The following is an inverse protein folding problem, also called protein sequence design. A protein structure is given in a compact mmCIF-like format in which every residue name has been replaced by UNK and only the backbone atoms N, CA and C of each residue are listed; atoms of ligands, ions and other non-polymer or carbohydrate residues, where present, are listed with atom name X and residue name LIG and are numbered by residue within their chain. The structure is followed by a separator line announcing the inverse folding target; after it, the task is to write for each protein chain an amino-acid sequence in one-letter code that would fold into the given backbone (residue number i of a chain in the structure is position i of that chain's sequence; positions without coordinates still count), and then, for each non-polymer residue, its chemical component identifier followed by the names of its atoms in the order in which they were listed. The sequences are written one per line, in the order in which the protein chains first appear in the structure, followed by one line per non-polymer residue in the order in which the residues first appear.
data_IF_405437464586
#
_entry.id   IF_405437464586
#
_cell.length_a   1.000
_cell.length_b   1.000
_cell.length_c   1.000
_cell.angle_alpha   90.00
_cell.angle_beta   90.00
_cell.angle_gamma   90.00
#
_symmetry.space_group_name_H-M   'P 1'
#
loop_
_entity.id
_entity.type
_entity.pdbx_description
1 polymer ?
#
# COMPACT_ATOMS: atom_id res chain seq x y z
N UNK A 1 35.67 -33.37 6.82
CA UNK A 1 33.96 -33.84 7.70
C UNK A 1 33.17 -32.79 7.53
N UNK A 2 32.17 -33.15 6.19
CA UNK A 2 30.86 -32.34 5.61
C UNK A 2 30.00 -33.41 5.55
N UNK A 3 29.39 -33.65 6.89
CA UNK A 3 28.21 -35.10 6.76
C UNK A 3 27.04 -33.95 7.32
N UNK A 4 26.83 -32.96 7.45
CA UNK A 4 25.57 -32.61 8.55
C UNK A 4 24.81 -31.79 7.69
N UNK A 5 24.70 -31.71 6.21
CA UNK A 5 24.12 -30.58 5.59
C UNK A 5 23.04 -31.63 4.57
N UNK A 6 23.26 -32.88 4.66
CA UNK A 6 22.06 -33.76 3.71
C UNK A 6 21.41 -34.51 4.97
N UNK A 7 21.62 -34.21 6.26
CA UNK A 7 20.53 -34.79 7.01
C UNK A 7 19.38 -34.01 7.62
N UNK A 8 19.80 -32.85 7.94
CA UNK A 8 19.35 -32.15 8.09
C UNK A 8 17.96 -31.31 6.64
N UNK A 9 18.51 -31.87 5.60
CA UNK A 9 17.68 -31.33 3.96
C UNK A 9 16.65 -32.81 4.34
N UNK A 10 17.34 -34.25 4.80
CA UNK A 10 16.25 -35.17 4.84
C UNK A 10 15.44 -35.07 5.77
N UNK A 11 15.76 -34.49 7.08
CA UNK A 11 14.66 -34.26 8.11
C UNK A 11 13.31 -33.59 7.58
N UNK A 12 14.32 -32.22 7.10
CA UNK A 12 13.26 -31.24 6.36
C UNK A 12 12.39 -32.01 5.25
N UNK A 13 12.96 -32.50 4.21
CA UNK A 13 11.70 -33.48 3.48
C UNK A 13 11.07 -34.04 3.93
N UNK A 14 11.23 -34.74 5.29
CA UNK A 14 10.36 -35.79 5.50
C UNK A 14 9.30 -35.49 6.54
N UNK A 15 10.03 -34.05 6.84
CA UNK A 15 8.46 -33.53 8.04
C UNK A 15 7.63 -33.02 6.80
N UNK A 16 8.17 -32.31 5.84
CA UNK A 16 7.28 -31.66 4.56
C UNK A 16 6.69 -32.99 4.19
N UNK A 17 6.98 -33.71 3.84
CA UNK A 17 5.95 -35.26 3.23
C UNK A 17 5.31 -35.38 4.18
N UNK A 18 5.52 -35.58 5.49
CA UNK A 18 4.40 -36.14 6.58
C UNK A 18 2.87 -34.68 6.86
N UNK A 19 4.26 -33.42 6.43
CA UNK A 19 2.65 -32.48 6.09
C UNK A 19 1.95 -32.33 5.33
N UNK A 20 2.40 -32.74 4.30
CA UNK A 20 1.63 -33.39 2.98
C UNK A 20 0.93 -33.95 2.90
N UNK A 21 1.23 -35.69 3.76
CA UNK A 21 0.45 -36.38 3.23
C UNK A 21 -0.73 -36.14 4.37
N UNK A 22 -0.71 -35.29 5.27
CA UNK A 22 -1.58 -35.16 6.49
C UNK A 22 -3.09 -33.93 5.73
N UNK A 23 -2.70 -33.66 4.60
CA UNK A 23 -3.59 -33.08 3.72
C UNK A 23 -3.82 -33.85 2.91
N UNK A 24 -4.99 -34.70 3.01
CA UNK A 24 -5.45 -35.25 1.67
C UNK A 24 -5.68 -34.91 0.21
N UNK A 25 -4.58 -34.38 -0.21
CA UNK A 25 -4.57 -33.80 -1.74
C UNK A 25 -4.51 -34.83 -2.73
N UNK A 26 -5.38 -35.46 -3.07
CA UNK A 26 -5.61 -36.63 -4.52
C UNK A 26 -5.47 -36.15 -5.75
N UNK A 27 -3.79 -35.69 -5.68
CA UNK A 27 -3.31 -35.72 -6.86
C UNK A 27 -2.64 -35.98 -6.83
N UNK A 28 -2.18 -36.39 -8.54
CA UNK A 28 -1.12 -37.49 -9.05
C UNK A 28 0.00 -36.60 -9.10
N UNK A 29 1.06 -37.47 -8.88
CA UNK A 29 2.18 -37.00 -8.37
C UNK A 29 3.39 -35.81 -9.29
N UNK A 30 2.93 -36.45 -10.69
CA UNK A 30 3.02 -35.63 -12.08
C UNK A 30 2.62 -34.29 -12.12
N UNK A 31 1.78 -33.65 -11.68
CA UNK A 31 0.97 -32.59 -11.37
C UNK A 31 1.53 -31.42 -10.46
N UNK A 32 1.74 -32.20 -9.50
CA UNK A 32 2.64 -31.01 -8.89
C UNK A 32 3.88 -30.91 -8.84
N UNK A 33 5.02 -31.80 -9.72
CA UNK A 33 6.05 -31.53 -9.97
C UNK A 33 6.59 -30.35 -11.75
N UNK A 34 5.08 -30.36 -12.28
CA UNK A 34 4.94 -29.91 -13.02
C UNK A 34 4.59 -28.20 -12.51
N UNK A 35 4.05 -28.18 -11.73
CA UNK A 35 3.69 -26.77 -11.09
C UNK A 35 4.97 -26.20 -10.37
N UNK A 36 5.16 -27.18 -9.89
CA UNK A 36 7.34 -26.77 -9.28
C UNK A 36 7.99 -26.41 -10.24
N UNK A 37 7.71 -26.68 -11.46
CA UNK A 37 9.03 -26.38 -12.45
C UNK A 37 8.62 -25.08 -13.40
N UNK A 38 7.20 -25.03 -13.17
CA UNK A 38 6.84 -23.92 -13.68
C UNK A 38 6.73 -22.15 -12.94
N UNK A 39 7.10 -23.03 -11.92
CA UNK A 39 7.40 -22.00 -10.39
C UNK A 39 8.59 -21.56 -10.67
N UNK A 40 9.65 -22.68 -10.95
CA UNK A 40 11.04 -22.07 -11.30
C UNK A 40 11.38 -21.54 -12.40
N UNK A 41 11.12 -21.86 -13.64
CA UNK A 41 11.30 -20.95 -14.55
C UNK A 41 10.69 -20.07 -14.45
N UNK A 42 9.69 -19.30 -14.13
CA UNK A 42 9.09 -18.29 -13.84
C UNK A 42 10.22 -17.51 -12.71
N UNK A 43 10.52 -17.58 -11.84
CA UNK A 43 11.47 -17.08 -10.68
C UNK A 43 12.75 -16.78 -11.25
N UNK A 44 13.02 -17.74 -12.93
CA UNK A 44 14.29 -17.82 -13.30
C UNK A 44 14.12 -16.61 -14.27
N UNK A 45 13.05 -16.78 -15.35
CA UNK A 45 12.59 -15.47 -15.62
C UNK A 45 12.68 -13.74 -15.53
N UNK A 46 12.37 -13.70 -13.95
CA UNK A 46 12.03 -12.87 -13.53
C UNK A 46 12.94 -12.20 -12.89
N UNK A 47 13.98 -13.11 -12.68
CA UNK A 47 15.77 -12.82 -12.47
C UNK A 47 16.17 -12.32 -13.67
N UNK A 48 15.84 -12.73 -14.65
CA UNK A 48 16.63 -11.91 -16.22
C UNK A 48 16.13 -10.49 -16.64
N UNK A 49 14.57 -10.27 -15.84
CA UNK A 49 14.02 -8.80 -16.26
C UNK A 49 14.63 -8.39 -15.00
N UNK A 50 14.51 -7.73 -14.04
CA UNK A 50 15.37 -7.93 -13.19
C UNK A 50 16.91 -7.23 -13.76
N UNK A 51 17.57 -7.73 -15.03
CA UNK A 51 18.78 -6.83 -15.42
C UNK A 51 18.69 -6.16 -15.91
N UNK A 52 17.69 -5.91 -17.04
CA UNK A 52 17.12 -4.89 -17.43
C UNK A 52 16.15 -3.86 -17.47
N UNK A 53 15.43 -3.46 -16.27
CA UNK A 53 14.93 -2.23 -15.88
C UNK A 53 15.57 -1.55 -14.55
N UNK A 54 16.98 -1.34 -14.89
CA UNK A 54 17.41 -0.01 -14.51
C UNK A 54 17.22 1.09 -15.01
N UNK A 55 16.74 2.04 -14.18
CA UNK A 55 16.49 4.01 -14.07
C UNK A 55 15.08 3.98 -15.04
N UNK A 56 14.28 4.19 -15.24
CA UNK A 56 13.36 5.88 -15.42
C UNK A 56 11.79 5.28 -15.02
N UNK A 57 11.09 5.95 -14.27
CA UNK A 57 10.26 5.97 -13.75
C UNK A 57 9.44 6.43 -12.44
N UNK A 58 10.01 7.28 -12.15
CA UNK A 58 9.55 8.14 -10.84
C UNK A 58 9.43 9.33 -10.31
N UNK A 59 9.51 10.14 -11.53
CA UNK A 59 9.93 11.83 -11.14
C UNK A 59 8.89 12.76 -11.21
N UNK A 60 7.82 11.78 -11.69
CA UNK A 60 6.77 13.19 -12.89
C UNK A 60 5.43 12.64 -11.94
N UNK A 61 5.24 11.58 -11.01
CA UNK A 61 3.91 11.37 -10.86
C UNK A 61 3.40 12.02 -9.48
N UNK A 62 4.09 12.67 -8.63
CA UNK A 62 3.41 13.43 -7.55
C UNK A 62 3.48 15.04 -7.90
N UNK A 63 4.03 15.60 -8.78
CA UNK A 63 4.53 17.18 -8.93
C UNK A 63 3.12 17.36 -9.89
N UNK A 64 2.52 16.39 -10.46
CA UNK A 64 1.36 16.80 -11.35
C UNK A 64 -0.55 17.30 -10.31
N UNK A 65 -0.34 16.72 -9.14
CA UNK A 65 -1.47 16.87 -8.52
C UNK A 65 -2.09 18.12 -7.96
N UNK A 66 -1.14 19.45 -7.89
CA UNK A 66 -1.57 20.57 -7.55
C UNK A 66 -1.49 21.71 -8.22
N UNK A 67 -0.48 21.73 -9.58
CA UNK A 67 0.26 22.68 -10.17
C UNK A 67 -0.27 22.43 -11.63
N UNK A 68 -1.35 22.78 -12.51
CA UNK A 68 -1.54 22.75 -14.32
C UNK A 68 0.20 23.32 -14.33
N UNK A 69 1.09 23.12 -15.22
CA UNK A 69 1.20 23.21 -16.59
C UNK A 69 2.13 22.19 -17.19
N UNK A 70 2.05 22.21 -18.12
CA UNK A 70 2.92 22.02 -19.44
C UNK A 70 3.48 21.12 -19.10
N UNK A 71 3.50 19.79 -20.09
CA UNK A 71 3.78 18.33 -20.45
C UNK A 71 4.35 19.03 -21.93
N UNK A 72 5.86 19.24 -21.89
CA UNK A 72 6.55 19.08 -22.96
C UNK A 72 7.32 18.19 -22.66
N UNK A 73 6.86 16.41 -23.54
CA UNK A 73 7.41 15.45 -23.66
C UNK A 73 6.71 14.80 -24.58
N UNK A 74 7.51 14.43 -25.41
CA UNK A 74 7.03 14.01 -26.84
C UNK A 74 6.94 12.16 -26.95
N UNK A 75 5.35 12.23 -26.07
CA UNK A 75 5.37 10.47 -26.52
C UNK A 75 4.34 9.90 -26.18
N UNK A 76 2.68 10.04 -27.12
CA UNK A 76 1.58 9.75 -26.52
C UNK A 76 0.85 10.72 -25.58
N UNK A 77 0.42 11.68 -26.59
CA UNK A 77 -0.78 12.65 -25.37
C UNK A 77 -1.60 11.97 -25.12
N UNK A 78 -1.24 11.32 -23.80
CA UNK A 78 -2.61 10.81 -22.71
C UNK A 78 -3.72 11.73 -22.77
N UNK A 79 -4.88 11.45 -23.13
CA UNK A 79 -5.82 12.59 -22.89
C UNK A 79 -6.75 12.97 -21.61
N UNK A 80 -6.53 13.73 -20.77
CA UNK A 80 -6.78 14.36 -19.78
C UNK A 80 -8.25 13.43 -19.36
N UNK A 81 -7.93 12.51 -17.87
CA UNK A 81 -8.81 11.65 -17.15
C UNK A 81 -10.39 12.89 -16.62
N UNK A 82 -11.18 12.49 -17.41
CA UNK A 82 -12.80 12.48 -17.27
C UNK A 82 -12.73 12.81 -16.01
N UNK A 83 -13.71 13.78 -15.57
CA UNK A 83 -13.70 14.24 -13.94
C UNK A 83 -14.51 13.02 -13.60
N UNK A 84 -14.11 12.70 -11.83
CA UNK A 84 -14.89 11.31 -11.49
C UNK A 84 -16.47 11.73 -11.47
N UNK A 85 -16.90 13.02 -11.17
CA UNK A 85 -18.41 13.43 -11.43
C UNK A 85 -19.16 13.36 -12.68
N UNK A 86 -18.24 12.62 -13.76
CA UNK A 86 -18.67 12.02 -15.06
C UNK A 86 -18.58 10.89 -15.32
N UNK A 87 -18.15 10.02 -14.83
CA UNK A 87 -18.05 8.61 -14.88
C UNK A 87 -19.18 7.88 -14.93
N UNK A 88 -19.14 7.52 -16.31
CA UNK A 88 -20.23 6.83 -16.14
C UNK A 88 -20.45 5.39 -15.04
N UNK A 89 -21.63 5.01 -14.62
CA UNK A 89 -21.83 4.45 -13.22
C UNK A 89 -21.45 2.89 -13.95
N UNK A 90 -20.90 1.84 -12.70
CA UNK A 90 -20.58 0.93 -12.95
C UNK A 90 -20.74 -0.68 -12.35
N UNK A 91 -20.18 -1.77 -12.29
CA UNK A 91 -20.13 -2.61 -11.05
C UNK A 91 -22.00 -3.35 -11.38
N UNK A 92 -21.70 -4.74 -10.63
CA UNK A 92 -22.81 -5.67 -10.20
C UNK A 92 -23.88 -5.51 -9.93
N UNK A 93 -24.17 -4.81 -8.73
CA UNK A 93 -24.64 -3.86 -7.97
C UNK A 93 -25.42 -2.11 -8.53
N UNK A 94 -24.95 -1.89 -9.51
CA UNK A 94 -25.36 -0.66 -9.53
C UNK A 94 -26.95 0.24 -9.98
N UNK A 95 -27.35 -1.03 -10.09
CA UNK A 95 -28.65 -0.86 -10.19
C UNK A 95 -29.78 -1.02 -9.00
N UNK A 96 -29.31 -1.17 -7.90
CA UNK A 96 -29.54 -1.43 -6.44
C UNK A 96 -29.63 -0.21 -5.81
N UNK A 97 -30.76 0.74 -6.64
CA UNK A 97 -31.39 1.43 -5.97
C UNK A 97 -31.53 1.49 -4.07
N UNK A 98 -31.69 0.80 -3.18
CA UNK A 98 -31.61 0.70 -2.00
C UNK A 98 -30.42 0.40 -1.07
N UNK A 99 -29.85 -0.08 -1.80
CA UNK A 99 -28.00 -0.29 -1.34
C UNK A 99 -27.57 1.17 -1.78
N UNK A 100 -28.16 1.69 -2.67
CA UNK A 100 -27.43 3.23 -3.07
C UNK A 100 -27.89 4.11 -1.99
N UNK A 101 -29.46 3.96 -1.44
CA UNK A 101 -29.60 4.78 -0.36
C UNK A 101 -29.15 5.02 0.90
N UNK A 102 -28.07 3.65 1.32
CA UNK A 102 -27.79 2.83 2.83
C UNK A 102 -26.49 3.46 2.47
N UNK A 103 -25.90 3.86 1.18
CA UNK A 103 -24.91 3.63 0.82
C UNK A 103 -24.23 5.92 1.34
N UNK A 104 -25.80 6.29 0.53
CA UNK A 104 -25.34 7.98 1.01
C UNK A 104 -26.05 8.02 2.26
N UNK A 105 -26.63 6.94 2.73
CA UNK A 105 -26.83 7.56 4.55
C UNK A 105 -25.68 6.91 5.23
N UNK A 106 -25.07 6.44 5.16
CA UNK A 106 -23.54 5.90 5.65
C UNK A 106 -22.41 7.32 5.28
N UNK A 107 -22.90 7.95 4.46
CA UNK A 107 -21.75 9.21 4.13
C UNK A 107 -23.03 10.80 4.17
N UNK A 108 -23.16 10.93 5.12
CA UNK A 108 -24.32 12.20 5.25
C UNK A 108 -23.19 13.39 4.56
N UNK A 109 -21.93 14.24 4.86
CA UNK A 109 -21.21 14.92 4.59
C UNK A 109 -21.58 14.79 3.07
N UNK A 110 -21.38 13.59 2.05
CA UNK A 110 -21.54 13.64 0.61
C UNK A 110 -22.59 14.73 0.12
N UNK A 111 -23.92 14.87 0.73
CA UNK A 111 -25.13 15.71 0.30
C UNK A 111 -25.54 14.87 -1.03
N UNK A 112 -25.86 15.82 -1.78
CA UNK A 112 -26.25 15.26 -3.12
C UNK A 112 -25.03 14.37 -3.90
N UNK A 113 -24.73 13.29 -3.46
CA UNK A 113 -23.90 12.46 -4.05
C UNK A 113 -24.27 11.60 -5.05
N UNK A 114 -23.67 10.84 -5.54
CA UNK A 114 -24.13 9.73 -7.37
C UNK A 114 -23.18 8.72 -6.46
N UNK A 115 -23.90 7.66 -7.45
CA UNK A 115 -23.04 6.33 -7.36
C UNK A 115 -22.33 5.99 -8.40
N UNK A 116 -20.96 5.90 -8.54
CA UNK A 116 -20.18 5.61 -9.86
C UNK A 116 -19.56 4.05 -9.86
N UNK A 117 -19.77 3.18 -8.65
CA UNK A 117 -19.15 2.14 -8.77
C UNK A 117 -20.16 1.47 -7.48
N UNK A 118 -20.82 -0.12 -8.06
CA UNK A 118 -21.36 -0.47 -6.69
C UNK A 118 -21.07 -2.15 -7.24
N UNK A 119 -20.55 -3.07 -6.13
CA UNK A 119 -20.02 -4.11 -6.60
C UNK A 119 -19.04 -4.84 -5.03
N UNK A 120 -19.40 -6.67 -5.59
CA UNK A 120 -19.19 -7.46 -4.19
C UNK A 120 -17.91 -7.69 -4.77
N UNK A 121 -16.56 -7.62 -4.01
CA UNK A 121 -15.28 -8.41 -3.58
C UNK A 121 -15.39 -9.85 -4.10
N UNK A 122 -14.57 -10.16 -4.96
CA UNK A 122 -14.66 -11.42 -5.09
C UNK A 122 -13.74 -12.43 -4.63
N UNK A 123 -12.91 -11.71 -3.76
CA UNK A 123 -12.24 -13.14 -2.41
C UNK A 123 -12.95 -12.96 -1.37
N UNK A 124 -13.29 -14.29 -1.54
CA UNK A 124 -13.92 -15.07 -0.06
C UNK A 124 -13.36 -14.82 1.17
N UNK A 125 -12.18 -14.63 1.06
CA UNK A 125 -10.83 -14.92 2.14
C UNK A 125 -11.39 -13.03 2.80
N UNK A 126 -11.90 -12.28 2.21
CA UNK A 126 -12.43 -11.01 2.17
C UNK A 126 -13.09 -10.22 1.08
N UNK A 127 -14.25 -10.82 1.60
CA UNK A 127 -15.91 -10.59 1.49
C UNK A 127 -16.34 -8.91 1.33
N UNK A 128 -16.46 -8.42 0.92
CA UNK A 128 -17.79 -6.66 1.00
C UNK A 128 -18.15 -6.44 -0.15
N UNK A 129 -19.23 -5.74 0.20
CA UNK A 129 -20.02 -4.72 -0.64
C UNK A 129 -18.92 -3.45 -0.92
N UNK A 130 -18.56 -3.02 -1.78
CA UNK A 130 -18.64 -1.32 -2.21
C UNK A 130 -19.21 -1.06 -2.83
N UNK A 131 -19.43 0.84 -2.24
CA UNK A 131 -20.55 1.50 -3.02
C UNK A 131 -19.63 2.58 -3.21
N UNK A 132 -18.91 3.19 -4.10
CA UNK A 132 -18.14 4.34 -4.30
C UNK A 132 -19.62 5.77 -4.48
N UNK A 133 -19.67 6.38 -4.11
CA UNK A 133 -20.24 7.74 -4.31
C UNK A 133 -19.60 8.86 -4.80
N UNK A 134 -19.67 9.69 -5.24
CA UNK A 134 -19.12 11.17 -5.52
C UNK A 134 -19.75 12.17 -5.48
N UNK A 135 -19.47 13.36 -4.73
CA UNK A 135 -20.05 14.43 -4.40
C UNK A 135 -18.84 15.95 -5.16
N UNK A 136 -19.77 17.02 -5.55
CA UNK A 136 -19.42 18.41 -5.27
C UNK A 136 -19.32 18.69 -3.79
N UNK A 137 -18.23 19.35 -3.71
CA UNK A 137 -18.06 20.23 -2.29
C UNK A 137 -18.30 21.97 -2.88
N UNK A 138 -19.23 22.34 -1.54
CA UNK A 138 -19.42 23.80 -1.84
C UNK A 138 -18.53 24.51 -2.60
N UNK A 139 -17.01 24.32 -2.76
CA UNK A 139 -15.95 24.95 -3.15
C UNK A 139 -15.80 24.54 -5.04
N UNK A 140 -16.57 23.55 -5.13
CA UNK A 140 -16.79 22.95 -6.63
C UNK A 140 -15.71 21.75 -7.04
N UNK A 141 -14.96 21.46 -5.73
CA UNK A 141 -14.06 20.65 -5.85
C UNK A 141 -14.55 19.16 -5.58
N UNK A 142 -13.81 18.43 -6.44
CA UNK A 142 -14.73 16.35 -6.70
C UNK A 142 -14.20 16.03 -5.20
N UNK A 143 -15.31 15.10 -4.82
CA UNK A 143 -15.21 14.03 -3.21
C UNK A 143 -15.61 12.69 -3.55
N UNK A 144 -14.77 11.90 -3.11
CA UNK A 144 -15.49 10.33 -3.27
C UNK A 144 -15.74 10.27 -2.07
N UNK A 145 -16.61 9.31 -1.29
CA UNK A 145 -16.71 8.52 -0.33
C UNK A 145 -16.70 6.79 -0.83
N UNK A 146 -16.48 6.14 0.33
CA UNK A 146 -16.45 4.27 -0.06
C UNK A 146 -17.27 3.90 1.00
N UNK A 147 -18.43 3.69 0.71
CA UNK A 147 -19.78 3.02 1.60
C UNK A 147 -19.13 1.15 1.17
N UNK A 148 -18.93 0.70 2.31
CA UNK A 148 -18.64 -0.87 2.39
C UNK A 148 -19.61 -1.52 3.40
N UNK A 149 -20.01 -3.01 2.75
CA UNK A 149 -20.41 -3.64 4.17
C UNK A 149 -19.58 -3.81 5.23
N UNK A 150 -19.02 -4.41 6.28
CA UNK A 150 -18.35 -5.33 7.25
C UNK A 150 -18.00 -5.86 5.86
N UNK A 151 -16.69 -6.54 6.47
CA UNK A 151 -15.51 -7.59 5.77
C UNK A 151 -16.44 -8.76 6.61
N UNK A 152 -16.79 -9.71 5.54
CA UNK A 152 -16.82 -10.70 6.09
C UNK A 152 -15.88 -12.31 5.33
N UNK A 153 -15.55 -13.09 6.41
CA UNK A 153 -14.81 -13.84 5.81
C UNK A 153 -15.41 -15.11 4.81
N UNK A 154 -16.56 -15.56 5.10
CA UNK A 154 -17.19 -16.73 5.04
C UNK A 154 -17.63 -16.77 3.36
N UNK A 155 -17.08 -15.12 3.01
CA UNK A 155 -17.49 -14.92 1.41
C UNK A 155 -19.16 -14.58 1.31
N UNK A 156 -19.37 -13.83 2.04
CA UNK A 156 -21.54 -13.92 2.00
C UNK A 156 -21.43 -12.38 3.04
N UNK A 157 -21.20 -11.48 2.16
CA UNK A 157 -20.86 -10.04 2.93
C UNK A 157 -22.08 -9.69 3.20
N UNK A 158 -22.58 -8.65 4.13
CA UNK A 158 -24.18 -8.27 4.69
C UNK A 158 -24.61 -6.61 3.86
N UNK A 159 -25.10 -6.49 2.28
CA UNK A 159 -25.10 -5.52 2.07
C UNK A 159 -26.45 -4.66 2.80
N UNK A 160 -26.98 -5.19 4.10
CA UNK A 160 -28.00 -4.65 4.27
C UNK A 160 -27.45 -3.03 5.27
N UNK A 161 -26.09 -3.52 5.69
CA UNK A 161 -25.39 -2.87 6.65
C UNK A 161 -24.27 -2.07 5.48
N UNK A 162 -24.27 -0.83 5.69
CA UNK A 162 -23.31 0.03 4.71
C UNK A 162 -22.65 0.64 6.22
N UNK A 163 -21.54 0.84 5.88
CA UNK A 163 -20.49 1.88 7.02
C UNK A 163 -19.46 2.66 6.17
N UNK A 164 -19.34 3.84 6.31
CA UNK A 164 -18.11 4.92 5.57
C UNK A 164 -16.92 4.30 5.84
N UNK A 165 -16.03 3.99 5.14
CA UNK A 165 -14.66 2.83 4.99
C UNK A 165 -13.71 4.12 4.79
N UNK A 166 -14.10 5.08 4.04
CA UNK A 166 -12.94 6.43 3.56
C UNK A 166 -13.90 7.16 2.37
N UNK A 167 -12.83 8.70 2.94
CA UNK A 167 -13.31 9.90 2.05
C UNK A 167 -12.01 10.69 1.84
N UNK A 168 -12.34 11.04 0.58
CA UNK A 168 -11.00 12.13 0.03
C UNK A 168 -11.84 13.39 -1.10
N UNK A 169 -10.96 14.41 -0.99
CA UNK A 169 -10.80 15.21 -2.13
C UNK A 169 -10.06 14.30 -3.74
N UNK A 170 -10.97 14.09 -4.57
CA UNK A 170 -10.21 13.92 -5.62
C UNK A 170 -9.27 15.20 -6.64
N UNK A 171 -7.97 15.10 -6.90
CA UNK A 171 -7.31 15.63 -7.53
C UNK A 171 -7.96 15.99 -9.06
N UNK A 172 -7.29 17.40 -9.81
CA UNK A 172 -8.04 17.24 -11.38
C UNK A 172 -6.94 16.20 -11.80
N UNK A 173 -8.11 15.87 -12.87
CA UNK A 173 -6.80 15.06 -13.65
C UNK A 173 -6.72 13.37 -13.28
N UNK A 174 -6.98 13.02 -12.01
CA UNK A 174 -7.09 11.75 -11.40
C UNK A 174 -7.58 10.78 -11.81
N UNK A 175 -6.86 9.91 -12.07
CA UNK A 175 -7.32 8.57 -13.04
C UNK A 175 -8.33 7.22 -12.37
N UNK A 176 -8.12 7.28 -11.53
CA UNK A 176 -8.45 6.22 -10.24
C UNK A 176 -8.83 6.85 -8.76
N UNK A 177 -9.41 6.46 -8.03
CA UNK A 177 -9.80 6.26 -6.49
C UNK A 177 -9.89 5.36 -5.91
N UNK A 178 -9.26 5.57 -4.73
CA UNK A 178 -9.05 4.07 -4.08
C UNK A 178 -8.83 4.66 -2.48
N UNK A 179 -9.18 3.52 -1.62
CA UNK A 179 -8.52 3.49 -0.07
C UNK A 179 -7.93 2.11 0.03
N UNK A 180 -7.08 2.39 1.20
CA UNK A 180 -6.25 1.22 1.82
C UNK A 180 -6.77 1.15 3.49
N UNK A 181 -7.63 0.44 4.09
CA UNK A 181 -7.85 0.34 5.31
C UNK A 181 -6.97 -0.98 6.18
N UNK A 182 -6.58 0.15 7.28
CA UNK A 182 -5.18 -0.80 8.00
C UNK A 182 -5.99 -0.86 9.10
N UNK A 183 -6.82 -0.23 9.55
CA UNK A 183 -7.64 -1.21 11.07
C UNK A 183 -8.98 -0.68 10.28
N UNK A 184 -9.58 -2.21 10.99
CA UNK A 184 -10.91 -3.11 11.13
C UNK A 184 -11.62 -2.09 11.77
N UNK A 185 -13.00 -1.75 11.11
CA UNK A 185 -14.16 -1.25 10.91
C UNK A 185 -15.20 -2.01 12.38
N UNK A 186 -15.94 -1.72 12.87
CA UNK A 186 -16.77 -2.82 13.71
C UNK A 186 -17.65 -2.91 13.04
N UNK A 187 -17.66 -4.08 13.40
CA UNK A 187 -18.44 -5.90 12.91
C UNK A 187 -17.69 -6.10 11.49
N UNK A 188 -16.34 -5.34 11.51
CA UNK A 188 -15.75 -6.55 10.39
C UNK A 188 -15.11 -7.94 11.17
N UNK A 189 -14.91 -8.80 10.18
CA UNK A 189 -14.36 -10.10 10.87
C UNK A 189 -13.16 -9.80 10.12
N UNK A 190 -12.32 -10.79 11.07
CA UNK A 190 -10.73 -10.24 11.35
C UNK A 190 -10.12 -11.62 9.83
N UNK A 191 -9.62 -11.26 8.72
CA UNK A 191 -8.69 -12.45 7.89
C UNK A 191 -7.86 -13.12 8.55
N UNK A 192 -7.62 -14.24 8.21
CA UNK A 192 -6.91 -15.11 8.72
C UNK A 192 -5.23 -14.79 8.05
N UNK A 193 -4.95 -14.49 9.35
CA UNK A 193 -3.02 -13.40 9.29
C UNK A 193 -3.48 -12.02 9.48
N UNK A 194 -4.47 -11.40 9.98
CA UNK A 194 -4.55 -10.09 10.19
C UNK A 194 -4.85 -9.33 9.00
N UNK A 195 -4.93 -8.52 8.37
CA UNK A 195 -4.41 -7.06 7.50
C UNK A 195 -5.41 -6.47 7.40
N UNK A 196 -4.74 -5.36 6.04
CA UNK A 196 -5.47 -4.39 5.84
C UNK A 196 -5.82 -4.48 4.39
N UNK A 197 -7.40 -3.69 4.22
CA UNK A 197 -7.92 -4.08 2.80
C UNK A 197 -7.78 -3.25 1.96
N UNK A 198 -7.60 -2.92 0.97
CA UNK A 198 -7.85 -1.82 -0.19
C UNK A 198 -8.40 -2.40 -1.34
N UNK A 199 -9.06 -1.44 -2.06
CA UNK A 199 -9.66 -1.31 -2.83
C UNK A 199 -9.29 0.09 -3.86
N UNK A 200 -9.29 0.24 -5.17
CA UNK A 200 -9.12 0.53 -6.80
C UNK A 200 -10.12 1.07 -7.43
N UNK A 201 -10.55 1.64 -8.25
CA UNK A 201 -11.44 1.84 -9.48
C UNK A 201 -10.54 2.82 -10.11
N UNK A 202 -10.53 2.79 -11.07
CA UNK A 202 -9.73 3.36 -12.25
C UNK A 202 -11.26 4.22 -13.02
N UNK A 203 -10.70 4.92 -14.16
CA UNK A 203 -11.59 5.82 -14.76
C UNK A 203 -12.18 4.50 -15.71
N UNK A 204 -13.68 5.03 -16.53
CA UNK A 204 -13.70 3.91 -17.19
C UNK A 204 -13.26 4.10 -19.01
N UNK A 205 -12.87 2.75 -18.85
CA UNK A 205 -12.14 2.30 -20.37
C UNK A 205 -10.70 1.97 -19.82
N UNK A 206 -10.00 2.08 -18.61
CA UNK A 206 -9.03 1.72 -18.22
C UNK A 206 -8.84 0.11 -17.78
N UNK A 207 -8.40 -0.70 -18.45
CA UNK A 207 -8.12 -1.99 -17.80
C UNK A 207 -7.59 -2.32 -16.67
N UNK A 208 -5.94 -1.69 -16.52
CA UNK A 208 -5.53 -2.63 -15.45
C UNK A 208 -5.45 -1.34 -14.56
N UNK A 209 -5.84 -1.69 -13.83
CA UNK A 209 -5.73 -0.89 -11.87
C UNK A 209 -5.16 -2.08 -11.00
N UNK A 210 -3.59 -1.76 -10.37
CA UNK A 210 -3.22 -2.64 -9.14
C UNK A 210 -3.00 -1.90 -8.25
N UNK A 211 -3.34 -2.19 -6.82
CA UNK A 211 -2.49 -1.28 -5.95
C UNK A 211 -0.64 -2.07 -5.17
N UNK A 212 0.16 -1.08 -5.57
CA UNK A 212 1.26 -1.21 -5.19
C UNK A 212 1.70 -0.28 -3.32
N UNK A 213 2.13 -1.56 -2.60
CA UNK A 213 2.66 -0.92 -1.31
C UNK A 213 4.27 -1.54 -0.91
N UNK A 214 5.05 -0.82 -0.31
CA UNK A 214 6.44 -1.05 -0.32
C UNK A 214 6.84 -1.80 1.15
N UNK A 215 5.95 -2.28 2.08
CA UNK A 215 5.87 -3.23 3.07
C UNK A 215 5.86 -4.78 2.68
N UNK A 216 5.45 -4.80 0.98
CA UNK A 216 5.55 -6.32 0.11
C UNK A 216 6.57 -6.64 -0.35
N UNK A 217 7.37 -7.53 -0.44
CA UNK A 217 8.53 -7.46 -2.22
C UNK A 217 7.58 -7.80 -3.13
N UNK A 218 6.44 -8.61 -3.15
CA UNK A 218 5.67 -9.15 -4.57
C UNK A 218 3.96 -9.27 -3.63
N UNK A 219 2.97 -8.57 -4.07
CA UNK A 219 1.67 -8.82 -3.71
C UNK A 219 1.58 -9.87 -4.69
N UNK A 220 0.69 -10.95 -4.78
CA UNK A 220 0.10 -11.69 -5.59
C UNK A 220 -1.39 -11.09 -6.07
N UNK A 221 -0.88 -11.31 -6.97
CA UNK A 221 -2.31 -10.31 -8.70
C UNK A 221 -3.62 -10.76 -7.84
N UNK A 222 -4.63 -10.07 -7.54
CA UNK A 222 -5.63 -10.19 -7.56
C UNK A 222 -6.38 -10.35 -8.62
N UNK A 223 -7.16 -11.67 -8.90
CA UNK A 223 -8.06 -11.39 -9.70
C UNK A 223 -8.95 -10.36 -10.09
N UNK A 224 -8.44 -9.64 -11.68
CA UNK A 224 -9.54 -8.88 -11.49
C UNK A 224 -10.54 -9.28 -12.18
N UNK A 225 -11.94 -9.28 -11.67
CA UNK A 225 -12.87 -9.94 -12.40
C UNK A 225 -13.75 -8.80 -13.06
N UNK A 226 -13.27 -7.53 -12.93
CA UNK A 226 -14.26 -6.09 -13.71
C UNK A 226 -13.19 -5.53 -14.21
N UNK A 227 -12.89 -5.06 -15.24
CA UNK A 227 -11.94 -4.07 -15.58
C UNK A 227 -11.81 -3.16 -15.34
N UNK A 228 -10.60 -2.53 -14.46
CA UNK A 228 -10.10 -1.23 -13.97
C UNK A 228 -10.85 -0.94 -12.65
N UNK A 229 -10.90 -2.48 -11.65
CA UNK A 229 -11.26 -2.95 -10.55
C UNK A 229 -10.23 -3.33 -9.76
N UNK A 230 -9.50 -3.64 -8.58
CA UNK A 230 -8.66 -4.10 -8.09
C UNK A 230 -9.04 -4.28 -6.65
N UNK A 231 -9.12 -5.27 -6.33
CA UNK A 231 -9.37 -5.36 -4.19
C UNK A 231 -8.22 -6.24 -4.11
N UNK A 232 -8.13 -5.62 -2.98
CA UNK A 232 -6.35 -6.43 -1.92
C UNK A 232 -6.32 -6.98 -0.59
N UNK A 233 -6.17 -7.65 -0.52
CA UNK A 233 -6.13 -7.98 1.17
C UNK A 233 -4.48 -8.19 1.89
N UNK A 234 -4.39 -7.05 1.98
CA UNK A 234 -2.45 -6.66 2.76
C UNK A 234 -2.37 -7.43 4.03
N UNK A 235 -1.15 -7.89 4.30
CA UNK A 235 -0.55 -7.94 5.38
C UNK A 235 -0.84 -6.55 6.34
N UNK A 236 -0.59 -6.76 7.68
CA UNK A 236 -0.91 -5.67 8.78
C UNK A 236 0.28 -4.83 8.23
N UNK A 237 0.01 -3.31 8.16
CA UNK A 237 1.25 -2.45 8.61
C UNK A 237 0.79 -1.84 6.78
N UNK A 238 -0.40 -2.47 6.03
CA UNK A 238 -0.11 -1.67 4.78
C UNK A 238 -1.35 -0.72 4.73
N UNK A 239 -1.20 0.56 4.34
CA UNK A 239 -2.01 2.21 4.75
C UNK A 239 -1.60 3.03 3.64
N UNK A 240 -2.69 3.80 3.81
CA UNK A 240 -2.26 4.76 2.55
C UNK A 240 -1.07 5.72 2.43
N UNK A 241 -0.44 5.45 3.27
CA UNK A 241 0.74 5.86 4.10
C UNK A 241 1.63 5.17 3.22
N UNK A 242 2.07 4.12 2.72
CA UNK A 242 2.78 3.32 1.69
C UNK A 242 2.67 2.66 0.47
N UNK A 243 0.89 2.70 0.48
CA UNK A 243 0.37 1.95 -1.09
C UNK A 243 0.02 3.31 -1.72
N UNK A 244 0.07 2.54 -3.14
CA UNK A 244 -0.72 3.91 -4.67
C UNK A 244 -1.43 2.28 -5.27
N UNK A 245 -2.12 3.46 -5.82
CA UNK A 245 -2.78 2.69 -7.21
C UNK A 245 -2.03 3.00 -8.18
N UNK A 246 -1.70 2.15 -9.11
CA UNK A 246 -1.10 1.85 -10.40
C UNK A 246 -1.85 1.80 -11.37
N UNK A 247 -2.74 3.04 -12.54
CA UNK A 247 -3.30 2.84 -13.65
C UNK A 247 -2.24 2.89 -15.04
N UNK A 248 -1.84 1.64 -15.11
CA UNK A 248 -0.59 1.36 -16.24
C UNK A 248 0.21 1.51 -15.21
N UNK A 249 1.10 2.71 -15.36
CA UNK A 249 2.51 3.13 -14.90
C UNK A 249 2.26 4.35 -14.40
N UNK A 250 1.37 4.62 -14.24
CA UNK A 250 0.71 6.19 -13.41
C UNK A 250 0.42 6.05 -12.02
N UNK A 251 0.82 6.00 -11.31
CA UNK A 251 0.76 6.18 -9.59
C UNK A 251 -0.38 7.85 -9.25
N UNK A 252 -1.30 6.58 -8.45
CA UNK A 252 -2.47 7.49 -8.24
C UNK A 252 -2.38 7.48 -6.78
N UNK A 253 -2.59 8.22 -5.82
CA UNK A 253 -2.48 8.55 -4.20
C UNK A 253 -4.17 7.54 -3.54
N UNK A 254 -3.99 6.69 -2.84
CA UNK A 254 -5.12 5.99 -2.42
C UNK A 254 -5.50 6.79 -0.86
N UNK A 255 -6.62 6.75 -0.61
CA UNK A 255 -7.23 7.59 1.04
C UNK A 255 -7.31 6.48 1.78
N UNK A 256 -6.88 7.00 3.29
CA UNK A 256 -6.62 6.01 4.44
C UNK A 256 -7.92 5.61 4.91
N UNK A 257 -8.46 5.00 5.62
CA UNK A 257 -9.83 4.80 6.29
C UNK A 257 -10.17 5.49 7.49
N UNK A 258 -11.30 5.45 7.44
CA UNK A 258 -12.14 6.88 8.36
C UNK A 258 -11.38 6.62 9.76
N UNK A 259 -10.79 5.13 10.53
CA UNK A 259 -10.28 5.11 11.47
C UNK A 259 -9.05 4.81 11.35
N UNK A 260 -8.33 5.40 9.99
CA UNK A 260 -6.46 4.81 10.24
C UNK A 260 -5.89 6.49 10.19
N UNK A 261 -4.54 6.60 11.00
CA UNK A 261 -3.85 7.87 10.80
C UNK A 261 -4.50 8.42 9.52
N UNK A 262 -4.44 10.56 10.14
CA UNK A 262 -4.50 10.71 8.70
C UNK A 262 -3.54 11.22 7.90
N UNK A 263 -3.83 10.45 6.72
CA UNK A 263 -2.62 10.86 5.45
C UNK A 263 -2.78 11.94 4.55
N UNK A 264 -2.09 12.82 4.93
CA UNK A 264 -2.29 14.15 3.92
C UNK A 264 -1.19 14.35 2.62
N UNK A 265 -1.30 14.44 2.01
CA UNK A 265 -0.92 15.22 0.57
C UNK A 265 0.04 16.61 0.50
N UNK A 266 1.23 16.19 1.36
CA UNK A 266 2.17 17.96 1.47
C UNK A 266 2.97 18.41 0.51
N UNK A 267 3.38 19.25 0.90
CA UNK A 267 4.25 20.26 0.03
C UNK A 267 5.94 20.05 0.87
N UNK A 268 6.99 19.69 0.30
CA UNK A 268 8.02 20.39 1.30
C UNK A 268 8.63 21.43 0.51
N UNK A 269 8.66 22.60 1.35
CA UNK A 269 9.61 23.67 1.32
C UNK A 269 11.11 23.44 1.56
N UNK A 270 11.98 24.35 0.80
CA UNK A 270 13.25 23.93 1.44
C UNK A 270 13.82 25.37 1.24
N UNK A 271 14.06 25.91 2.39
CA UNK A 271 14.99 27.06 2.77
C UNK A 271 16.20 26.85 2.83
N UNK A 272 17.10 26.82 2.35
CA UNK A 272 18.92 26.92 2.42
C UNK A 272 18.63 25.17 2.68
N UNK A 273 19.21 24.76 3.96
CA UNK A 273 19.45 23.41 4.41
C UNK A 273 18.31 22.80 5.13
N UNK A 274 17.23 23.63 5.49
CA UNK A 274 16.17 23.21 6.55
C UNK A 274 14.84 22.71 5.39
N UNK A 275 14.64 21.57 5.66
CA UNK A 275 13.23 21.07 5.07
C UNK A 275 11.94 21.52 5.87
N UNK A 276 11.05 21.98 5.69
CA UNK A 276 9.95 22.46 6.42
C UNK A 276 8.47 21.74 5.84
N UNK A 277 7.25 21.32 6.62
CA UNK A 277 6.14 21.22 6.13
C UNK A 277 5.80 22.89 7.03
N UNK A 278 4.16 22.89 6.19
CA UNK A 278 2.93 23.95 6.96
C UNK A 278 2.44 22.93 7.85
N UNK A 279 1.62 23.65 9.35
CA UNK A 279 0.54 23.15 9.91
C UNK A 279 0.85 22.33 10.05
N UNK A 280 2.30 21.10 11.11
CA UNK A 280 2.66 20.48 11.94
C UNK A 280 1.94 20.29 12.95
N UNK A 281 1.76 21.11 13.41
CA UNK A 281 1.26 21.22 14.83
C UNK A 281 1.53 19.91 16.39
N UNK A 282 2.01 18.84 15.66
CA UNK A 282 2.06 17.97 16.33
C UNK A 282 3.57 17.04 15.65
N UNK A 283 4.14 16.05 16.23
CA UNK A 283 5.07 14.96 16.04
C UNK A 283 4.15 14.10 14.39
N UNK A 284 4.79 13.97 13.59
CA UNK A 284 4.17 13.24 12.23
C UNK A 284 5.42 12.96 11.47
N UNK A 285 4.74 11.57 10.99
CA UNK A 285 5.66 10.86 9.50
C UNK A 285 5.63 12.04 8.23
N UNK A 286 7.00 11.96 7.77
CA UNK A 286 7.27 11.70 6.37
C UNK A 286 7.34 10.52 5.21
N UNK A 287 5.97 9.97 5.00
CA UNK A 287 6.78 9.30 4.36
C UNK A 287 6.43 9.36 2.46
N UNK A 288 6.75 8.22 1.36
CA UNK A 288 5.95 8.02 -0.21
C UNK A 288 5.79 7.05 0.23
N UNK A 289 4.96 6.66 -1.30
CA UNK A 289 4.72 5.20 -1.62
C UNK A 289 6.47 4.28 -1.02
N UNK A 290 7.40 4.61 -1.64
CA UNK A 290 8.53 3.92 -1.90
C UNK A 290 9.19 3.50 0.11
N UNK A 291 8.83 4.48 1.07
CA UNK A 291 9.47 4.75 2.54
C UNK A 291 9.32 5.67 2.84
N UNK A 292 9.91 5.48 4.14
CA UNK A 292 10.21 6.60 5.28
C UNK A 292 10.97 7.92 4.93
N UNK A 293 10.99 8.98 4.83
CA UNK A 293 11.82 10.36 3.84
C UNK A 293 11.95 10.84 5.25
N UNK A 294 11.36 10.78 6.80
CA UNK A 294 11.68 11.65 7.76
C UNK A 294 10.78 11.79 8.79
N UNK A 295 10.98 12.83 9.64
CA UNK A 295 10.15 12.79 10.70
C UNK A 295 10.01 14.33 10.81
N UNK A 296 8.75 14.61 10.92
CA UNK A 296 8.37 15.88 11.75
C UNK A 296 7.88 16.88 12.93
N UNK A 297 8.78 17.67 13.12
CA UNK A 297 8.96 18.03 14.57
C UNK A 297 7.51 18.84 14.52
N UNK A 298 6.86 19.05 15.87
CA UNK A 298 5.54 20.10 15.82
C UNK A 298 5.86 21.66 15.42
N UNK A 299 7.13 22.29 15.08
CA UNK A 299 7.42 23.67 14.63
C UNK A 299 7.31 23.70 13.13
N UNK A 300 7.29 22.20 12.73
CA UNK A 300 7.15 22.38 11.17
C UNK A 300 8.34 21.43 10.15
N UNK A 301 9.47 21.63 11.37
CA UNK A 301 10.77 21.38 11.21
C UNK A 301 11.13 19.68 10.31
N UNK A 302 11.79 19.48 9.45
CA UNK A 302 11.49 17.47 9.06
C UNK A 302 13.33 17.58 9.40
N UNK A 303 13.01 16.38 10.28
CA UNK A 303 14.44 15.52 10.05
C UNK A 303 14.47 14.90 9.09
N UNK A 304 15.36 14.33 8.45
CA UNK A 304 15.72 13.39 7.26
C UNK A 304 16.66 12.52 7.58
N UNK A 305 17.99 13.04 8.90
CA UNK A 305 18.50 11.90 9.21
C UNK A 305 17.83 11.49 10.57
N UNK A 306 17.76 10.20 9.91
CA UNK A 306 16.81 9.10 10.36
C UNK A 306 17.63 8.22 11.79
N UNK A 307 18.77 8.11 11.80
CA UNK A 307 19.97 8.04 12.32
C UNK A 307 20.39 9.10 14.09
N UNK A 308 19.81 10.28 13.94
CA UNK A 308 19.87 11.41 14.71
C UNK A 308 18.71 11.72 15.42
N UNK A 309 17.16 10.98 15.09
CA UNK A 309 15.71 10.25 15.76
C UNK A 309 15.53 10.20 16.82
N UNK A 310 15.68 10.84 17.95
CA UNK A 310 15.49 10.01 19.34
C UNK A 310 14.51 8.71 19.24
N UNK A 311 15.09 7.52 19.56
CA UNK A 311 14.34 6.55 19.91
C UNK A 311 13.14 6.11 18.89
N UNK A 312 13.31 6.05 17.69
CA UNK A 312 12.83 5.79 16.15
C UNK A 312 12.77 4.48 16.13
N UNK A 313 11.27 4.01 16.34
CA UNK A 313 10.88 3.12 16.29
C UNK A 313 11.16 1.75 15.25
N UNK A 314 12.26 1.27 15.29
CA UNK A 314 12.49 0.46 13.85
C UNK A 314 12.51 -1.03 14.13
N UNK A 315 12.34 -1.68 13.15
CA UNK A 315 12.92 -3.25 13.67
C UNK A 315 12.69 -3.87 12.43
N UNK A 316 13.36 -5.09 12.15
CA UNK A 316 13.60 -6.17 11.04
C UNK A 316 12.14 -6.47 10.71
N UNK A 317 11.39 -6.32 8.96
CA UNK A 317 10.31 -7.01 9.11
C UNK A 317 10.06 -7.91 9.60
N UNK A 318 10.47 -8.92 9.02
CA UNK A 318 10.36 -10.48 8.97
C UNK A 318 10.20 -11.01 10.65
N UNK A 319 11.10 -10.66 11.47
CA UNK A 319 11.33 -11.64 12.60
C UNK A 319 10.89 -10.34 13.68
N UNK A 320 10.05 -9.06 13.68
CA UNK A 320 9.84 -7.89 14.22
C UNK A 320 11.53 -7.46 15.31
N UNK A 321 12.64 -7.69 15.06
CA UNK A 321 13.31 -7.74 15.46
C UNK A 321 14.06 -6.54 16.29
N UNK A 322 13.79 -5.47 17.06
CA UNK A 322 13.90 -4.00 17.28
C UNK A 322 15.67 -3.96 17.10
N UNK A 323 15.73 -2.75 16.70
CA UNK A 323 17.02 -2.16 16.74
C UNK A 323 17.27 -0.76 17.07
N UNK A 324 18.50 0.22 16.55
CA UNK A 324 18.43 1.45 16.37
C UNK A 324 19.28 1.49 14.88
N UNK A 325 18.93 2.70 14.55
CA UNK A 325 19.74 2.98 13.30
C UNK A 325 20.65 4.33 13.63
N UNK A 326 21.76 4.47 12.79
CA UNK A 326 22.69 5.16 12.68
C UNK A 326 23.38 6.07 11.19
N UNK A 327 23.19 6.99 10.96
CA UNK A 327 23.28 7.83 9.30
C UNK A 327 25.19 7.74 8.82
N UNK A 328 25.02 6.56 8.00
CA UNK A 328 26.48 7.00 7.20
C UNK A 328 26.69 7.71 6.08
N UNK A 329 25.61 8.33 5.47
CA UNK A 329 25.69 8.72 4.13
C UNK A 329 24.54 8.95 3.76
N UNK A 330 23.83 10.46 2.93
CA UNK A 330 21.97 10.16 2.58
C UNK A 330 21.66 9.19 2.19
N UNK A 331 22.10 8.29 1.51
CA UNK A 331 21.70 7.30 0.83
C UNK A 331 21.29 5.86 2.24
N UNK A 332 22.29 5.62 2.93
CA UNK A 332 22.86 4.43 3.74
C UNK A 332 22.81 4.46 5.47
N UNK A 333 21.80 3.51 5.88
CA UNK A 333 22.25 3.90 7.26
C UNK A 333 22.55 2.47 7.75
N UNK A 334 23.39 2.61 9.21
CA UNK A 334 23.83 0.91 9.48
C UNK A 334 22.67 0.85 10.84
N UNK A 335 21.70 -0.36 10.81
CA UNK A 335 21.47 -1.15 11.96
C UNK A 335 21.92 -1.64 12.80
N UNK A 336 21.42 -1.64 13.97
CA UNK A 336 22.16 -2.15 14.68
C UNK A 336 20.75 -3.07 15.54
N UNK A 337 20.83 -4.32 15.78
CA UNK A 337 19.58 -4.77 16.15
C UNK A 337 19.70 -5.11 17.59
N UNK A 338 18.79 -4.73 18.74
CA UNK A 338 18.71 -5.25 19.71
C UNK A 338 18.96 -6.35 20.27
N UNK A 339 18.75 -7.59 19.46
CA UNK A 339 18.96 -9.07 19.70
C UNK A 339 20.11 -9.85 18.85
N UNK A 340 20.45 -10.85 19.41
CA UNK A 340 21.18 -11.79 18.91
C UNK A 340 21.16 -12.04 17.37
N UNK A 341 20.12 -12.41 16.52
CA UNK A 341 19.31 -13.03 15.78
C UNK A 341 20.03 -11.55 14.61
N UNK A 342 20.86 -11.42 13.88
CA UNK A 342 21.52 -10.96 12.74
C UNK A 342 20.31 -10.54 11.29
N UNK A 343 19.70 -9.69 10.83
CA UNK A 343 18.85 -9.95 9.61
C UNK A 343 19.87 -10.04 8.46
N UNK A 344 19.22 -11.25 6.98
CA UNK A 344 19.87 -11.13 6.03
C UNK A 344 19.56 -10.14 5.24
N UNK A 345 20.81 -10.04 4.10
CA UNK A 345 20.37 -9.36 2.41
C UNK A 345 19.09 -9.55 2.23
N UNK A 346 18.66 -8.22 1.76
CA UNK A 346 17.19 -8.62 1.00
C UNK A 346 16.26 -8.36 2.50
N UNK A 347 16.73 -8.44 3.73
CA UNK A 347 15.44 -8.33 4.74
C UNK A 347 14.97 -6.80 4.68
N UNK A 348 13.72 -6.23 4.82
CA UNK A 348 13.64 -4.26 4.93
C UNK A 348 13.77 -4.53 6.31
N UNK A 349 14.20 -3.24 6.78
CA UNK A 349 14.03 -2.63 8.25
C UNK A 349 12.62 -1.80 7.94
N UNK A 350 11.65 -1.95 8.93
CA UNK A 350 10.42 -0.50 9.10
C UNK A 350 10.73 -0.18 10.05
N UNK A 351 9.87 1.21 10.27
CA UNK A 351 9.26 1.92 11.12
C UNK A 351 8.23 0.79 11.80
N UNK A 352 8.04 0.40 13.08
CA UNK A 352 7.14 -0.50 13.52
C UNK A 352 6.56 0.05 15.16
N UNK A 353 6.14 1.19 15.06
CA UNK A 353 5.59 1.58 16.49
C UNK A 353 4.60 0.33 17.39
N UNK A 354 5.34 0.01 19.05
CA UNK A 354 4.55 -0.83 19.06
C UNK A 354 2.77 -0.46 19.71
N UNK A 355 2.71 0.94 19.80
CA UNK A 355 1.58 1.69 20.21
C UNK A 355 0.77 1.80 18.75
N UNK A 356 1.40 1.71 17.66
CA UNK A 356 0.69 1.36 16.71
C UNK A 356 1.28 0.62 15.42
N UNK A 357 0.28 -0.31 15.66
CA UNK A 357 1.05 -1.47 15.11
C UNK A 357 0.13 -1.70 13.51
N UNK A 358 -0.87 -1.06 13.55
CA UNK A 358 -1.03 -0.73 11.76
C UNK A 358 -0.18 -0.12 11.26
N UNK A 359 0.73 0.65 11.62
CA UNK A 359 1.57 1.41 10.93
C UNK A 359 2.88 0.97 10.59
N UNK A 360 3.24 0.44 9.31
CA UNK A 360 4.34 -0.07 9.05
C UNK A 360 4.82 1.07 7.80
N UNK A 361 5.94 1.79 7.98
CA UNK A 361 6.57 1.79 6.77
C UNK A 361 8.34 1.36 6.36
N UNK A 362 8.21 1.52 5.06
CA UNK A 362 9.46 0.63 5.06
C UNK A 362 10.29 1.93 5.13
N UNK A 363 12.08 1.97 5.65
CA UNK A 363 13.15 2.17 5.48
C UNK A 363 14.07 2.49 4.99
N UNK A 364 14.23 0.88 4.38
CA UNK A 364 15.16 0.65 3.98
C UNK A 364 15.34 -0.87 3.81
N UNK A 365 16.34 -1.72 2.82
CA UNK A 365 16.67 -2.92 2.42
C UNK A 365 17.98 -3.31 3.24
N UNK A 366 18.33 -4.50 3.55
CA UNK A 366 19.20 -4.47 4.34
C UNK A 366 20.41 -4.92 3.27
N UNK A 367 21.77 -4.65 2.56
CA UNK A 367 22.39 -4.88 1.86
C UNK A 367 23.92 -5.28 1.91
N UNK A 368 23.91 -5.54 2.87
CA UNK A 368 25.53 -5.49 3.66
C UNK A 368 25.38 -6.39 5.13
N UNK A 369 25.82 -7.41 6.13
CA UNK A 369 25.64 -7.78 7.43
C UNK A 369 27.20 -7.49 8.15
N UNK A 370 27.89 -8.09 7.14
CA UNK A 370 29.60 -7.74 7.78
C UNK A 370 30.19 -6.66 7.56
N UNK A 371 30.98 -6.20 8.00
CA UNK A 371 31.07 -5.75 9.42
C UNK A 371 30.33 -5.51 10.07
N UNK A 372 29.07 -4.54 9.76
CA UNK A 372 27.81 -3.99 10.27
C UNK A 372 27.04 -4.14 9.59
N UNK A 373 25.69 -4.03 9.61
CA UNK A 373 24.56 -4.14 8.90
C UNK A 373 23.84 -2.95 8.15
N UNK A 374 24.83 -3.02 6.94
CA UNK A 374 24.09 -1.77 6.16
C UNK A 374 22.79 -2.14 5.49
N UNK A 375 21.96 -0.57 5.60
CA UNK A 375 20.68 -0.82 5.11
C UNK A 375 20.52 0.58 3.87
N UNK A 376 20.61 0.36 2.75
CA UNK A 376 20.22 1.03 1.92
C UNK A 376 18.82 1.67 2.30
N UNK A 377 18.79 3.56 2.36
CA UNK A 377 17.54 3.72 2.42
C UNK A 377 16.57 3.40 1.43
N UNK A 378 15.17 3.07 1.72
CA UNK A 378 14.24 2.86 0.45
C UNK A 378 13.52 4.41 -0.75
N UNK A 379 13.52 5.50 0.52
CA UNK A 379 13.23 7.22 0.00
C UNK A 379 14.47 7.97 0.38
N UNK A 380 14.49 8.63 -0.26
CA UNK A 380 15.02 10.07 -0.27
C UNK A 380 14.19 11.20 0.11
N UNK A 381 14.78 12.32 0.88
CA UNK A 381 13.73 13.45 0.48
C UNK A 381 14.20 14.36 -0.31
N UNK A 382 15.73 13.75 -1.29
CA UNK A 382 15.93 14.88 -2.62
C UNK A 382 15.33 14.57 -3.71
N UNK A 383 14.41 14.31 -3.74
CA UNK A 383 13.68 13.74 -5.03
C UNK A 383 12.28 13.90 -5.12
N UNK A 384 11.83 14.27 -3.85
CA UNK A 384 10.07 14.09 -3.64
C UNK A 384 10.16 15.92 -3.19
N UNK A 385 9.18 16.31 -3.98
CA UNK A 385 8.50 17.52 -3.66
C UNK A 385 7.27 17.57 -2.97
N UNK A 386 6.58 16.69 -3.35
CA UNK A 386 5.32 16.30 -3.13
C UNK A 386 5.27 15.07 -1.99
N UNK A 387 4.52 14.99 -0.83
CA UNK A 387 4.89 13.74 -0.01
C UNK A 387 4.05 13.65 1.23
N UNK A 388 3.41 12.24 1.64
CA UNK A 388 2.20 11.60 2.56
C UNK A 388 3.18 12.37 3.58
N UNK A 389 2.32 13.00 4.67
CA UNK A 389 2.05 13.47 5.93
C UNK A 389 1.21 12.40 6.52
N UNK A 390 1.75 11.67 7.67
CA UNK A 390 0.95 10.88 8.66
C UNK A 390 0.99 11.48 9.89
N UNK A 391 -0.25 11.66 9.85
CA UNK A 391 -1.15 12.47 11.68
C UNK A 391 -1.54 11.13 12.48
N UNK A 392 -1.12 11.60 13.85
CA UNK A 392 -1.82 10.67 14.50
C UNK A 392 -1.52 9.40 14.96
N UNK A 393 -0.20 9.26 15.70
CA UNK A 393 0.70 8.65 15.76
C UNK A 393 1.20 9.11 17.58
#
# INVERSE_FOLDING_TARGET
MIAGGQDETHRTATRLRRELDAVEVHGDGAAVDGVLRRLHQRRHAQRRQRALVSVTAAVVALALVVGGFAARDRGTEVPPAAPVTEWTPRGNLIGDEELADRARAAWPEGGASRVVYAGTSPNRAASLVVVVLVAVDPGGGERVGFATSPLDVQGTPDPSRLVLRATAPVARGQRAVGFVSATALPGDEVPAGGGSIGFALAEPGARDVTLHTSVLDDQVATPSVEPGVTWALFQTGAGAWNTVALVGAVPVPVTAGVADPQVTVTTLTRTSDLLSVPDAGRTSLLASPEGLLGVVAPDGTVTTDLGAVPDLPVAVAITGTPGTLTTLDDTTVVFTPKGRTKPSPGNRITLADPDHPEVLINVGVVTEVEPVVRVRRSATPDTATTVLRVDGL
#
